data_IF_366125170287
#
_entry.id   IF_366125170287
#
_cell.length_a   1.000
_cell.length_b   1.000
_cell.length_c   1.000
_cell.angle_alpha   90.00
_cell.angle_beta   90.00
_cell.angle_gamma   90.00
#
_symmetry.space_group_name_H-M   'P 1'
#
loop_
_entity.id
_entity.type
_entity.pdbx_description
1 polymer ?
#
# COMPACT_ATOMS: atom_id res chain seq x y z
N UNK A 1 9.93 15.51 -19.16
CA UNK A 1 10.81 14.96 -19.55
C UNK A 1 12.11 14.61 -18.35
N UNK A 2 11.83 13.46 -17.48
CA UNK A 2 12.73 13.23 -16.23
C UNK A 2 11.91 12.91 -14.97
N UNK A 3 12.10 12.46 -13.93
CA UNK A 3 12.01 12.03 -12.80
C UNK A 3 11.37 13.14 -11.85
N UNK A 4 10.39 13.22 -11.12
CA UNK A 4 10.16 14.38 -10.21
C UNK A 4 9.33 15.08 -10.53
N UNK A 5 8.08 15.38 -11.19
CA UNK A 5 7.81 16.21 -11.76
C UNK A 5 7.18 18.11 -11.43
N UNK A 6 7.46 18.05 -10.11
CA UNK A 6 7.42 19.22 -9.08
C UNK A 6 8.75 19.26 -8.18
N UNK A 7 9.25 17.85 -7.80
CA UNK A 7 10.42 18.08 -6.72
C UNK A 7 11.45 16.55 -7.44
N UNK A 8 12.44 17.21 -7.79
CA UNK A 8 13.34 15.51 -7.39
C UNK A 8 14.29 15.86 -6.27
N UNK A 9 14.54 14.97 -5.27
CA UNK A 9 15.21 15.09 -3.97
C UNK A 9 16.44 13.91 -3.95
N UNK A 10 17.45 14.11 -3.36
CA UNK A 10 18.40 12.62 -3.69
C UNK A 10 18.80 13.34 -2.15
N UNK A 11 17.91 12.34 -0.99
CA UNK A 11 18.65 12.73 1.02
C UNK A 11 19.55 11.59 1.13
N UNK A 12 20.88 11.37 0.88
CA UNK A 12 21.73 10.21 1.14
C UNK A 12 22.82 10.56 2.08
N UNK A 13 22.65 11.11 3.08
CA UNK A 13 23.66 11.85 3.60
C UNK A 13 22.79 11.78 5.10
N UNK A 14 23.65 11.56 6.34
CA UNK A 14 23.29 11.30 7.59
C UNK A 14 22.95 13.08 8.34
N UNK A 15 21.86 13.25 9.17
CA UNK A 15 20.91 13.98 9.27
C UNK A 15 20.66 15.27 8.25
N UNK A 16 20.70 14.72 6.64
CA UNK A 16 20.01 15.73 5.77
C UNK A 16 18.56 15.68 5.87
N UNK A 17 17.75 16.58 6.05
CA UNK A 17 16.52 16.43 5.89
C UNK A 17 15.42 17.32 4.93
N UNK A 18 14.75 16.77 3.96
CA UNK A 18 13.85 17.31 3.45
C UNK A 18 12.38 17.77 4.01
N UNK A 19 11.63 19.05 4.33
CA UNK A 19 10.70 19.04 4.81
C UNK A 19 9.55 19.68 4.13
N UNK A 20 8.48 19.53 3.31
CA UNK A 20 7.43 19.92 3.01
C UNK A 20 6.43 20.23 3.96
N UNK A 21 6.33 21.38 3.90
CA UNK A 21 4.53 21.79 4.73
C UNK A 21 4.02 22.95 4.69
N UNK A 22 3.57 23.57 5.43
CA UNK A 22 2.71 24.63 5.19
C UNK A 22 1.98 25.03 3.77
N UNK A 23 0.85 23.98 4.00
CA UNK A 23 -0.13 24.20 3.09
C UNK A 23 0.49 23.87 1.68
N UNK A 24 1.86 23.56 1.59
CA UNK A 24 1.89 23.23 0.22
C UNK A 24 1.49 22.41 -1.10
N UNK A 25 1.49 22.93 -2.38
CA UNK A 25 0.56 22.79 -3.01
C UNK A 25 1.54 22.07 -4.54
N UNK A 26 1.29 20.93 -5.22
CA UNK A 26 1.82 20.47 -6.10
C UNK A 26 0.26 20.26 -7.10
N UNK A 27 0.33 20.84 -8.51
CA UNK A 27 -0.93 20.82 -8.87
C UNK A 27 -0.47 20.33 -10.43
N UNK A 28 -1.12 19.41 -10.72
CA UNK A 28 -0.52 18.81 -12.10
C UNK A 28 0.37 18.51 -12.33
N UNK A 29 1.60 18.57 -11.85
CA UNK A 29 2.76 18.49 -11.65
C UNK A 29 3.00 16.74 -12.90
N UNK A 30 3.96 16.78 -13.85
CA UNK A 30 3.82 15.43 -14.65
C UNK A 30 5.53 15.19 -15.15
N UNK A 31 5.32 14.05 -14.39
CA UNK A 31 6.89 13.17 -14.43
C UNK A 31 6.69 12.52 -16.18
N UNK A 32 7.75 12.34 -16.67
CA UNK A 32 7.82 11.19 -18.02
C UNK A 32 7.94 9.51 -17.53
N UNK A 33 9.16 9.58 -16.30
CA UNK A 33 8.99 8.82 -15.49
C UNK A 33 8.60 8.83 -14.25
N UNK A 34 9.35 8.35 -13.20
CA UNK A 34 8.87 8.17 -12.20
C UNK A 34 8.41 9.73 -11.45
N UNK A 35 7.56 9.34 -10.23
CA UNK A 35 6.94 10.60 -9.24
C UNK A 35 6.22 11.87 -9.72
N UNK A 36 5.26 11.31 -10.19
CA UNK A 36 4.84 13.22 -11.13
C UNK A 36 4.65 14.13 -10.31
N UNK A 37 4.65 14.34 -9.26
CA UNK A 37 5.01 15.60 -8.22
C UNK A 37 6.44 14.89 -7.34
N UNK A 38 6.66 13.96 -7.02
CA UNK A 38 7.84 13.81 -5.67
C UNK A 38 8.22 13.04 -6.30
N UNK A 39 9.84 13.04 -6.56
CA UNK A 39 10.48 11.90 -6.42
C UNK A 39 11.20 12.45 -5.56
N UNK A 40 11.76 10.65 -4.84
CA UNK A 40 12.74 10.67 -3.86
C UNK A 40 13.44 9.86 -3.18
N UNK A 41 14.82 9.99 -3.31
CA UNK A 41 16.13 9.07 -2.61
C UNK A 41 16.07 9.36 -1.38
N UNK A 42 16.11 8.41 -0.45
CA UNK A 42 16.09 8.49 0.96
C UNK A 42 17.13 7.55 1.34
N UNK A 43 18.06 7.86 1.63
CA UNK A 43 19.50 6.57 2.18
C UNK A 43 20.34 7.73 3.42
N UNK A 44 20.94 6.54 3.85
CA UNK A 44 22.13 6.84 4.74
C UNK A 44 21.76 7.68 6.14
N UNK A 45 20.60 7.46 6.87
CA UNK A 45 19.76 8.35 7.69
C UNK A 45 19.42 9.05 7.05
N UNK A 46 19.35 9.82 5.86
CA UNK A 46 19.47 10.82 5.59
C UNK A 46 16.97 10.96 5.48
N UNK A 47 16.31 11.68 5.73
CA UNK A 47 15.31 11.84 6.02
C UNK A 47 13.87 13.05 5.65
N UNK A 48 12.84 11.93 4.73
CA UNK A 48 12.47 13.23 4.36
C UNK A 48 10.83 13.30 5.20
N UNK A 49 10.13 14.48 5.37
CA UNK A 49 8.94 14.86 6.24
C UNK A 49 7.73 15.34 5.12
N UNK A 50 6.48 14.95 4.98
CA UNK A 50 5.42 15.50 4.00
C UNK A 50 4.36 15.70 5.13
N UNK A 51 4.17 17.26 5.27
CA UNK A 51 3.18 17.53 6.02
C UNK A 51 2.20 18.52 5.28
N UNK A 52 1.16 19.12 5.85
CA UNK A 52 -0.22 19.47 5.68
C UNK A 52 -0.19 20.25 4.33
N UNK A 53 0.16 19.30 3.32
CA UNK A 53 0.73 19.51 1.72
C UNK A 53 -0.58 18.67 0.82
N UNK A 54 -0.89 19.29 -0.41
CA UNK A 54 -1.90 18.85 -1.50
C UNK A 54 -0.84 18.53 -2.99
N UNK A 55 -1.15 17.10 -2.91
CA UNK A 55 -0.94 16.94 -4.65
C UNK A 55 -1.82 16.41 -5.37
N UNK A 56 -2.34 16.98 -6.25
CA UNK A 56 -3.63 17.48 -7.02
C UNK A 56 -3.21 17.41 -8.32
N UNK A 57 -3.61 16.06 -9.21
CA UNK A 57 -3.93 15.20 -10.87
C UNK A 57 -2.72 15.63 -11.05
N UNK A 58 -1.47 15.36 -10.26
CA UNK A 58 -0.03 14.71 -10.67
C UNK A 58 0.19 13.18 -11.19
N UNK A 59 0.45 13.19 -12.10
CA UNK A 59 0.74 12.25 -12.77
C UNK A 59 2.35 11.91 -13.57
N UNK A 60 2.44 10.32 -13.75
CA UNK A 60 3.74 9.72 -14.09
C UNK A 60 3.31 8.58 -15.31
N UNK A 61 3.82 9.33 -16.66
CA UNK A 61 3.35 8.75 -17.92
C UNK A 61 4.14 7.33 -18.23
N UNK A 62 5.16 7.26 -18.06
CA UNK A 62 5.74 5.83 -17.94
C UNK A 62 6.33 5.79 -17.17
N UNK A 63 6.35 6.20 -16.25
CA UNK A 63 7.05 5.06 -14.56
C UNK A 63 6.46 4.87 -13.62
N UNK A 64 6.48 5.42 -12.32
CA UNK A 64 6.07 4.65 -11.10
C UNK A 64 5.62 6.23 -10.30
N UNK A 65 4.45 5.66 -9.39
CA UNK A 65 4.38 6.48 -8.87
C UNK A 65 3.32 8.02 -9.10
N UNK A 66 2.17 8.49 -9.23
CA UNK A 66 1.37 9.02 -9.71
C UNK A 66 1.50 10.43 -9.42
N UNK A 67 1.33 10.60 -7.89
CA UNK A 67 1.74 11.69 -7.30
C UNK A 67 3.52 11.58 -6.36
N UNK A 68 3.52 10.60 -5.17
CA UNK A 68 4.73 10.41 -5.13
C UNK A 68 5.67 9.03 -5.00
N UNK A 69 6.90 9.26 -5.87
CA UNK A 69 7.68 7.73 -5.44
C UNK A 69 9.04 8.29 -4.85
N UNK A 70 9.30 7.06 -4.02
CA UNK A 70 10.42 6.66 -2.91
C UNK A 70 10.98 5.81 -3.24
N UNK A 71 12.51 5.57 -2.91
CA UNK A 71 13.42 4.38 -3.10
C UNK A 71 14.03 4.92 -1.40
N UNK A 72 13.60 4.16 0.15
CA UNK A 72 13.80 4.35 1.13
C UNK A 72 15.14 3.54 1.54
N UNK A 73 16.30 3.78 1.30
CA UNK A 73 17.12 2.20 2.10
C UNK A 73 18.24 2.88 2.95
N UNK A 74 18.14 2.18 4.19
CA UNK A 74 19.33 1.83 5.03
C UNK A 74 19.09 2.18 6.51
N UNK A 75 19.80 2.12 7.50
CA UNK A 75 19.47 2.57 8.82
C UNK A 75 19.24 3.96 9.20
N UNK A 76 17.99 3.98 9.82
CA UNK A 76 17.18 5.56 10.14
C UNK A 76 16.68 6.46 9.26
N UNK A 77 17.03 5.89 7.57
CA UNK A 77 16.44 6.08 6.61
C UNK A 77 15.01 6.28 6.59
N UNK A 78 14.45 7.65 6.82
CA UNK A 78 12.66 7.24 7.02
C UNK A 78 12.32 8.31 5.58
N UNK A 79 11.02 8.14 5.28
CA UNK A 79 10.04 9.30 4.64
C UNK A 79 8.95 9.30 5.39
N UNK A 80 8.24 10.34 6.05
CA UNK A 80 7.21 10.40 6.56
C UNK A 80 6.27 11.48 6.34
N UNK A 81 5.12 10.51 5.95
CA UNK A 81 4.21 11.78 5.76
C UNK A 81 2.95 11.45 6.55
N UNK A 82 2.25 12.96 7.17
CA UNK A 82 1.77 13.24 8.09
C UNK A 82 0.88 14.26 8.17
N UNK A 83 0.06 14.63 8.95
CA UNK A 83 -0.64 15.72 9.16
C UNK A 83 -1.27 16.54 7.91
N UNK A 84 -2.62 15.36 7.55
CA UNK A 84 -3.25 16.10 6.49
C UNK A 84 -2.28 16.28 5.13
N UNK A 85 -2.21 15.06 4.78
CA UNK A 85 -1.53 15.18 3.39
C UNK A 85 -2.63 14.76 2.21
N UNK A 86 -3.09 15.54 1.56
CA UNK A 86 -4.43 15.09 0.26
C UNK A 86 -2.89 14.56 -0.86
N UNK A 87 -3.26 13.45 -1.65
CA UNK A 87 -3.20 12.74 -2.77
C UNK A 87 -4.47 12.94 -3.37
N UNK A 88 -4.59 13.98 -4.35
CA UNK A 88 -6.25 13.33 -5.14
C UNK A 88 -5.94 13.52 -6.75
N UNK A 89 -6.59 12.76 -7.29
CA UNK A 89 -6.75 12.57 -8.55
C UNK A 89 -5.32 12.51 -8.93
N UNK A 90 -4.51 11.54 -8.35
CA UNK A 90 -2.77 11.35 -8.64
C UNK A 90 -3.20 9.97 -9.65
N UNK A 91 -2.51 10.01 -10.78
CA UNK A 91 -2.68 8.90 -11.50
C UNK A 91 -0.94 8.24 -12.50
N UNK A 92 -0.67 7.21 -11.66
CA UNK A 92 0.03 5.94 -12.56
C UNK A 92 -0.14 5.60 -14.23
N UNK A 93 0.35 6.65 -15.12
CA UNK A 93 -0.15 5.60 -16.39
C UNK A 93 1.09 4.80 -17.07
N UNK A 94 1.82 4.62 -16.50
CA UNK A 94 3.31 3.71 -17.08
C UNK A 94 2.50 2.20 -16.41
N UNK A 95 2.72 1.37 -17.96
CA UNK A 95 2.44 -0.37 -17.95
C UNK A 95 3.38 -1.09 -16.82
N UNK A 96 4.53 -0.69 -16.28
CA UNK A 96 5.33 -1.02 -15.05
C UNK A 96 5.27 -0.60 -13.63
N UNK A 97 4.45 -1.62 -12.67
CA UNK A 97 4.66 -1.36 -11.15
C UNK A 97 4.03 -0.08 -10.93
N UNK A 98 2.30 0.36 -10.59
CA UNK A 98 2.04 1.62 -10.43
C UNK A 98 1.61 1.35 -9.00
N UNK A 99 1.29 2.73 -8.64
CA UNK A 99 1.15 3.09 -7.04
C UNK A 99 0.46 4.86 -7.44
N UNK A 100 -0.65 4.44 -7.85
CA UNK A 100 -1.60 6.38 -8.17
C UNK A 100 -1.37 6.73 -7.27
N UNK A 101 -1.51 7.29 -6.20
CA UNK A 101 -0.63 8.05 -5.31
C UNK A 101 0.30 7.86 -5.26
N UNK A 102 0.91 6.88 -4.24
CA UNK A 102 2.25 6.49 -4.33
C UNK A 102 2.92 5.57 -4.62
N UNK A 103 4.29 5.34 -4.80
CA UNK A 103 5.01 4.03 -5.21
C UNK A 103 5.95 4.20 -4.28
N UNK A 104 6.35 3.19 -3.55
CA UNK A 104 7.26 3.08 -2.62
C UNK A 104 8.16 1.59 -2.71
N UNK A 105 9.89 1.51 -2.70
CA UNK A 105 10.01 0.59 -2.34
C UNK A 105 10.86 1.21 -0.80
N UNK A 106 10.93 0.12 0.20
CA UNK A 106 11.81 0.02 1.22
C UNK A 106 12.26 -0.92 1.51
N UNK A 107 13.26 -0.83 2.15
CA UNK A 107 14.72 -1.54 1.77
C UNK A 107 15.76 -1.52 3.27
N UNK A 108 16.40 -2.49 3.32
CA UNK A 108 17.59 -2.23 4.19
C UNK A 108 17.55 -1.79 5.13
N UNK A 109 16.29 -1.55 6.07
CA UNK A 109 15.70 -1.34 7.70
C UNK A 109 15.36 0.61 7.22
N UNK A 110 15.01 0.54 5.70
CA UNK A 110 14.25 1.68 5.61
C UNK A 110 12.67 1.48 6.34
N UNK A 111 12.60 3.14 6.67
CA UNK A 111 11.00 3.31 6.75
C UNK A 111 9.80 4.19 6.67
N UNK A 112 8.61 3.86 6.06
CA UNK A 112 7.48 4.97 5.09
C UNK A 112 6.77 4.79 6.29
N UNK A 113 6.28 5.66 6.53
CA UNK A 113 5.29 5.97 7.88
C UNK A 113 4.35 6.94 7.54
N UNK A 114 3.21 6.88 7.01
CA UNK A 114 1.91 7.24 6.83
C UNK A 114 0.85 7.40 7.66
N UNK A 115 0.25 8.77 8.31
CA UNK A 115 -0.46 8.92 9.03
C UNK A 115 -1.48 10.21 9.56
N UNK A 116 -1.96 10.44 10.35
CA UNK A 116 -2.47 11.39 10.97
C UNK A 116 -3.65 12.09 9.54
N UNK A 117 -4.62 11.83 9.26
CA UNK A 117 -5.84 12.20 8.58
C UNK A 117 -5.02 12.38 7.41
N UNK A 118 -4.21 11.43 6.44
CA UNK A 118 -3.41 11.60 5.31
C UNK A 118 -4.97 10.62 4.39
N UNK A 119 -5.07 11.74 3.06
CA UNK A 119 -6.32 11.16 2.50
C UNK A 119 -5.67 10.71 0.68
N UNK A 120 -5.63 9.65 0.31
CA UNK A 120 -5.61 9.05 -0.97
C UNK A 120 -7.08 9.38 -1.32
N UNK A 121 -7.54 10.28 -2.87
CA UNK A 121 -8.33 10.36 -3.28
C UNK A 121 -8.63 10.40 -5.00
N UNK A 122 -9.42 9.34 -5.43
CA UNK A 122 -9.95 8.95 -6.74
C UNK A 122 -8.33 8.92 -7.22
N UNK A 123 -7.39 8.35 -6.43
CA UNK A 123 -5.93 8.04 -7.11
C UNK A 123 -6.18 6.70 -7.99
N UNK A 124 -5.30 6.67 -9.14
CA UNK A 124 -5.40 5.51 -10.22
C UNK A 124 -4.39 5.07 -10.52
N UNK A 125 -4.04 3.62 -10.79
CA UNK A 125 -2.82 2.95 -11.55
C UNK A 125 -3.74 2.73 -12.82
N UNK A 126 -3.45 3.19 -13.61
CA UNK A 126 -4.28 2.96 -15.15
C UNK A 126 -3.74 1.68 -15.70
N UNK A 127 -2.80 0.96 -15.78
CA UNK A 127 -2.42 -0.92 -15.66
C UNK A 127 -1.04 -0.97 -14.96
N UNK A 128 -1.41 -0.87 -13.81
CA UNK A 128 -0.40 -1.61 -12.58
C UNK A 128 -1.16 -2.17 -11.20
N UNK A 129 -0.79 -2.07 -10.20
CA UNK A 129 -1.19 -2.53 -9.22
C UNK A 129 -1.30 -1.28 -8.54
N UNK A 130 -1.87 -0.93 -7.04
CA UNK A 130 -1.82 -0.34 -6.28
C UNK A 130 -2.42 1.21 -6.56
N UNK A 131 -4.04 1.30 -6.78
CA UNK A 131 -4.62 2.38 -7.20
C UNK A 131 -4.57 3.78 -6.05
N UNK A 132 -4.06 3.33 -5.49
CA UNK A 132 -4.26 4.52 -3.93
C UNK A 132 -2.52 4.38 -3.84
N UNK A 133 -1.76 3.46 -3.39
CA UNK A 133 -0.51 2.99 -3.03
C UNK A 133 0.39 1.95 -3.25
N UNK A 134 1.54 1.41 -3.72
CA UNK A 134 2.12 0.56 -4.08
C UNK A 134 3.16 0.45 -3.18
N UNK A 135 3.67 -0.77 -2.54
CA UNK A 135 4.72 -0.94 -1.48
C UNK A 135 5.38 -2.14 -2.04
N UNK A 136 7.00 -2.13 -2.02
CA UNK A 136 7.60 -3.00 -1.97
C UNK A 136 8.26 -3.27 -0.69
N UNK A 137 8.20 -4.10 0.18
CA UNK A 137 9.36 -4.40 1.17
C UNK A 137 9.73 -5.09 1.58
N UNK A 138 11.46 -4.90 1.55
CA UNK A 138 12.54 -5.96 1.66
C UNK A 138 13.53 -5.62 3.10
N UNK A 139 13.51 -6.50 3.94
CA UNK A 139 14.63 -6.36 5.09
C UNK A 139 16.13 -7.53 4.80
N UNK A 140 16.34 -7.50 5.72
CA UNK A 140 17.91 -8.61 5.02
C UNK A 140 18.34 -9.28 6.34
N UNK A 141 18.77 -11.01 6.09
CA UNK A 141 18.56 -11.66 7.20
C UNK A 141 19.77 -11.71 7.39
N UNK A 142 21.44 -11.01 6.55
CA UNK A 142 22.34 -11.17 6.81
C UNK A 142 22.52 -10.04 7.85
N UNK A 143 22.25 -9.08 8.11
CA UNK A 143 22.20 -8.25 8.84
C UNK A 143 21.17 -7.79 9.88
N UNK A 144 20.39 -8.87 10.11
CA UNK A 144 18.85 -8.63 10.48
C UNK A 144 18.46 -7.07 10.56
N UNK A 145 18.30 -6.98 9.36
CA UNK A 145 17.53 -5.90 9.89
C UNK A 145 16.12 -6.23 9.10
N UNK A 146 15.24 -5.05 9.55
CA UNK A 146 13.77 -5.03 9.25
C UNK A 146 13.38 -3.60 8.56
N UNK A 147 12.75 -4.11 7.47
CA UNK A 147 12.42 -2.57 7.01
C UNK A 147 10.58 -2.56 6.99
N UNK A 148 10.06 -1.19 7.31
CA UNK A 148 9.01 -1.18 7.61
C UNK A 148 8.03 -0.42 6.77
N UNK A 149 6.52 -0.55 6.55
CA UNK A 149 6.04 0.38 5.85
C UNK A 149 4.64 0.43 7.47
N UNK A 150 3.99 1.49 7.54
CA UNK A 150 3.13 1.75 8.69
C UNK A 150 2.25 3.11 8.02
N UNK A 151 0.77 2.47 8.13
CA UNK A 151 -0.24 3.32 7.81
C UNK A 151 -1.28 3.37 8.59
N UNK A 152 -1.39 4.41 9.72
CA UNK A 152 -2.10 4.26 10.89
C UNK A 152 -2.61 5.91 11.25
N UNK A 153 -3.64 6.39 12.10
CA UNK A 153 -4.24 7.16 12.62
C UNK A 153 -4.70 8.13 11.54
N UNK A 154 -6.39 7.05 11.08
CA UNK A 154 -7.31 8.10 10.56
C UNK A 154 -6.85 8.22 9.05
N UNK A 155 -5.71 6.91 8.57
CA UNK A 155 -5.88 7.33 6.75
C UNK A 155 -7.09 7.15 6.47
N UNK A 156 -6.74 7.77 5.08
CA UNK A 156 -8.24 6.82 4.05
C UNK A 156 -8.06 6.78 2.55
N UNK A 157 -8.24 5.88 2.38
CA UNK A 157 -8.27 5.57 0.64
C UNK A 157 -9.82 5.95 0.58
N UNK A 158 -10.09 6.69 -0.96
CA UNK A 158 -11.93 6.86 -1.23
C UNK A 158 -11.06 7.04 -2.66
N UNK A 159 -12.06 5.71 -3.49
CA UNK A 159 -12.21 5.72 -4.73
C UNK A 159 -11.14 5.27 -5.50
N UNK A 160 -9.97 4.66 -4.98
CA UNK A 160 -8.86 4.46 -5.28
C UNK A 160 -8.91 3.38 -6.28
N UNK A 161 -8.29 3.28 -7.63
CA UNK A 161 -8.28 2.48 -8.91
C UNK A 161 -7.11 1.95 -9.56
N UNK A 162 -7.16 0.47 -9.17
CA UNK A 162 -5.96 -0.11 -10.52
C UNK A 162 -6.72 -0.73 -11.39
N UNK A 163 -5.89 -1.38 -12.08
CA UNK A 163 -6.32 -1.98 -13.44
C UNK A 163 -6.18 -3.51 -12.80
N UNK A 164 -4.82 -3.67 -12.23
CA UNK A 164 -4.49 -5.01 -12.13
C UNK A 164 -5.05 -5.18 -10.31
N UNK A 165 -4.04 -5.55 -9.56
CA UNK A 165 -4.30 -5.56 -7.97
C UNK A 165 -4.22 -5.01 -7.21
N UNK A 166 -4.90 -4.61 -5.57
CA UNK A 166 -4.66 -3.76 -5.15
C UNK A 166 -5.58 -2.38 -5.00
N UNK A 167 -6.90 -2.29 -5.17
CA UNK A 167 -7.55 -1.02 -5.82
C UNK A 167 -7.17 0.02 -5.09
N UNK A 168 -6.76 -0.01 -3.32
CA UNK A 168 -6.28 1.15 -2.39
C UNK A 168 -4.97 0.99 -2.36
N UNK A 169 -4.50 -0.73 -1.58
CA UNK A 169 -3.11 -0.54 -1.66
C UNK A 169 -2.46 -2.24 -2.27
N UNK A 170 -1.65 -2.18 -2.74
CA UNK A 170 -0.59 -3.69 -3.30
C UNK A 170 0.68 -3.28 -2.70
N UNK A 171 0.77 -4.59 -1.77
CA UNK A 171 2.07 -4.87 -0.89
C UNK A 171 2.52 -5.98 -1.66
N UNK A 172 3.85 -5.48 -2.04
CA UNK A 172 4.53 -6.91 -2.07
C UNK A 172 5.60 -7.43 -0.63
N UNK A 173 5.55 -8.07 0.60
CA UNK A 173 5.92 -7.96 1.97
C UNK A 173 7.01 -9.20 1.85
N UNK A 174 8.59 -9.03 1.48
CA UNK A 174 9.47 -9.73 1.37
C UNK A 174 9.75 -10.38 2.57
N UNK A 175 11.14 -10.87 2.97
CA UNK A 175 12.06 -11.33 3.47
C UNK A 175 12.44 -9.83 4.21
N UNK A 176 12.01 -10.44 6.03
CA UNK A 176 11.94 -9.59 7.00
C UNK A 176 11.41 -7.90 7.20
N UNK A 177 10.32 -7.97 5.85
CA UNK A 177 9.82 -6.45 5.57
C UNK A 177 8.44 -7.21 6.52
N UNK A 178 7.92 -5.43 6.90
CA UNK A 178 6.59 -5.41 7.96
C UNK A 178 5.63 -5.00 7.25
N UNK A 179 4.39 -4.98 7.52
CA UNK A 179 3.37 -4.23 6.97
C UNK A 179 2.44 -3.73 7.78
N UNK A 180 2.63 -2.80 8.61
CA UNK A 180 1.47 -2.36 9.43
C UNK A 180 0.42 -1.32 8.74
N UNK A 181 -1.19 -1.97 9.14
CA UNK A 181 -2.06 -1.12 8.66
C UNK A 181 -3.18 -1.46 9.98
N UNK A 182 -3.29 -0.03 10.57
CA UNK A 182 -3.81 0.56 11.38
C UNK A 182 -5.11 1.73 11.24
N UNK A 183 -6.32 1.83 11.95
CA UNK A 183 -7.07 2.88 12.16
C UNK A 183 -6.79 3.89 10.57
N UNK A 184 -7.34 3.18 9.76
CA UNK A 184 -7.39 3.45 8.41
C UNK A 184 -8.42 2.72 7.85
N UNK A 185 -9.48 3.81 6.64
CA UNK A 185 -10.67 3.58 6.12
C UNK A 185 -10.16 3.14 4.66
N UNK A 186 -11.01 2.52 4.34
CA UNK A 186 -10.95 2.12 2.37
C UNK A 186 -12.45 2.37 1.83
N UNK A 187 -13.01 2.83 0.94
CA UNK A 187 -13.70 3.05 0.81
C UNK A 187 -14.12 3.43 -0.53
N UNK A 188 -15.06 2.40 -1.34
CA UNK A 188 -15.33 2.16 -2.71
C UNK A 188 -13.91 2.44 -3.54
N UNK A 189 -12.96 1.46 -2.97
CA UNK A 189 -11.56 0.86 -3.96
C UNK A 189 -11.90 -0.16 -4.99
N UNK A 190 -11.16 -0.04 -6.38
CA UNK A 190 -11.82 -0.90 -6.66
C UNK A 190 -10.36 -1.62 -8.01
N UNK A 191 -10.37 -2.92 -7.59
CA UNK A 191 -9.36 -3.79 -9.00
C UNK A 191 -9.89 -3.94 -10.02
N UNK A 192 -10.18 -3.31 -10.85
CA UNK A 192 -10.92 -3.31 -12.15
C UNK A 192 -10.83 -4.72 -12.95
N UNK A 193 -9.78 -5.82 -12.85
CA UNK A 193 -9.68 -6.49 -13.74
C UNK A 193 -9.03 -7.86 -13.26
N UNK A 194 -8.45 -7.99 -11.69
CA UNK A 194 -7.68 -8.49 -11.01
C UNK A 194 -8.36 -8.56 -9.22
N UNK A 195 -7.55 -9.12 -8.25
CA UNK A 195 -7.18 -9.21 -6.85
C UNK A 195 -7.43 -8.11 -6.01
N UNK A 196 -8.19 -8.15 -4.79
CA UNK A 196 -8.00 -7.21 -3.71
C UNK A 196 -8.50 -5.65 -4.31
N UNK A 197 -9.75 -5.99 -3.89
CA UNK A 197 -10.67 -4.36 -4.31
C UNK A 197 -10.00 -3.02 -3.17
N UNK A 198 -9.68 -3.37 -2.04
CA UNK A 198 -9.48 -2.84 -1.37
C UNK A 198 -7.70 -2.91 -0.77
N UNK A 199 -7.51 -3.98 -0.52
CA UNK A 199 -6.00 -4.46 -0.47
C UNK A 199 -5.46 -6.24 -1.09
N UNK A 200 -4.13 -5.85 -1.79
CA UNK A 200 -3.21 -6.76 -2.31
C UNK A 200 -2.05 -6.85 -1.14
N UNK A 201 -2.12 -8.42 -0.39
CA UNK A 201 -0.70 -8.51 -0.50
C UNK A 201 -0.12 -9.99 -0.33
N UNK A 202 0.91 -9.66 -0.69
CA UNK A 202 2.07 -10.83 -0.95
C UNK A 202 2.71 -11.05 -0.08
N UNK A 203 2.95 -12.19 0.50
CA UNK A 203 4.10 -12.91 1.58
C UNK A 203 4.63 -14.10 0.70
N UNK A 204 5.93 -13.64 -0.06
CA UNK A 204 6.69 -14.88 -1.03
C UNK A 204 7.92 -14.98 -0.51
N UNK A 205 8.28 -14.65 0.67
CA UNK A 205 9.42 -14.90 1.06
C UNK A 205 9.77 -14.85 2.98
N UNK A 206 10.40 -15.70 3.35
CA UNK A 206 10.01 -15.92 5.03
C UNK A 206 10.46 -14.61 5.86
N UNK A 207 9.73 -14.95 7.13
CA UNK A 207 10.04 -14.17 8.51
C UNK A 207 9.58 -12.37 7.74
N UNK A 208 8.67 -12.19 6.85
CA UNK A 208 7.90 -11.21 6.44
C UNK A 208 6.91 -11.16 7.57
N UNK A 209 6.00 -10.17 7.76
CA UNK A 209 5.19 -9.49 8.82
C UNK A 209 4.44 -9.04 8.59
N UNK A 210 2.97 -8.96 8.53
CA UNK A 210 1.81 -8.38 7.96
C UNK A 210 0.69 -8.21 9.16
N UNK A 211 0.52 -7.13 9.70
CA UNK A 211 -0.81 -6.85 10.39
C UNK A 211 -2.10 -6.15 10.19
N UNK A 212 -3.03 -6.46 9.88
CA UNK A 212 -4.25 -5.54 9.01
C UNK A 212 -5.25 -5.39 10.79
N UNK A 213 -4.72 -4.32 11.59
CA UNK A 213 -5.92 -4.21 12.53
C UNK A 213 -6.11 -2.98 13.07
N UNK A 214 -6.69 -3.17 14.60
CA UNK A 214 -7.07 -1.87 14.94
C UNK A 214 -8.43 -0.59 14.01
N UNK A 215 -9.34 -0.67 13.97
CA UNK A 215 -10.50 -0.31 13.08
C UNK A 215 -10.08 0.33 11.79
N UNK A 216 -9.27 -0.94 11.34
CA UNK A 216 -9.41 -0.29 9.85
C UNK A 216 -11.02 -0.89 9.56
N UNK A 217 -11.58 -0.26 8.58
CA UNK A 217 -12.84 -0.30 7.87
C UNK A 217 -12.89 -0.68 5.96
N UNK A 218 -13.08 -1.31 5.77
CA UNK A 218 -12.88 -1.59 4.48
C UNK A 218 -15.01 -1.47 3.82
N UNK A 219 -15.05 -0.79 2.79
CA UNK A 219 -16.28 -0.21 2.81
C UNK A 219 -16.55 -0.41 1.22
N UNK A 220 -17.44 -1.02 0.58
CA UNK A 220 -17.74 -0.87 -0.87
C UNK A 220 -16.82 -1.20 -2.03
N UNK A 221 -15.64 -2.10 -1.11
CA UNK A 221 -14.28 -2.61 -1.78
C UNK A 221 -14.73 -3.43 -3.04
N UNK A 222 -14.19 -3.23 -4.26
CA UNK A 222 -14.51 -4.67 -5.76
C UNK A 222 -12.80 -4.92 -6.23
N UNK A 223 -13.44 -6.35 -6.68
CA UNK A 223 -12.80 -6.98 -7.45
C UNK A 223 -13.02 -7.64 -8.45
N UNK A 224 -12.45 -7.71 -9.40
CA UNK A 224 -12.97 -8.42 -10.84
C UNK A 224 -12.75 -10.31 -10.60
N UNK A 225 -11.50 -10.50 -9.76
CA UNK A 225 -11.10 -11.73 -9.55
C UNK A 225 -11.65 -11.90 -7.92
N UNK A 226 -10.77 -12.28 -7.16
CA UNK A 226 -10.92 -13.12 -6.00
C UNK A 226 -10.43 -11.21 -4.59
N UNK A 227 -11.18 -11.54 -3.26
CA UNK A 227 -10.90 -11.07 -2.62
C UNK A 227 -11.20 -9.21 -2.76
N UNK A 228 -12.88 -9.14 -2.48
CA UNK A 228 -13.42 -7.44 -2.79
C UNK A 228 -13.04 -6.67 -1.91
N UNK A 229 -12.44 -7.11 -0.55
CA UNK A 229 -12.14 -6.37 0.45
C UNK A 229 -10.46 -6.58 0.99
N UNK A 230 -9.94 -7.44 0.77
CA UNK A 230 -8.79 -8.15 0.88
C UNK A 230 -8.51 -9.37 0.39
N UNK A 231 -7.36 -9.41 -1.09
CA UNK A 231 -6.54 -10.89 -1.44
C UNK A 231 -5.46 -10.50 -0.54
N UNK A 232 -4.71 -12.00 0.22
CA UNK A 232 -3.70 -12.19 0.66
C UNK A 232 -3.32 -13.36 -0.23
N UNK A 233 -1.65 -13.55 -0.16
CA UNK A 233 -0.82 -14.70 -0.26
C UNK A 233 0.16 -14.78 1.22
N UNK A 234 0.15 -16.02 1.80
CA UNK A 234 1.14 -16.26 2.63
C UNK A 234 2.11 -17.42 2.49
N UNK A 235 3.18 -17.51 2.30
CA UNK A 235 4.06 -18.79 1.77
C UNK A 235 5.30 -18.84 2.31
N UNK A 236 5.93 -19.42 2.83
CA UNK A 236 6.94 -19.80 3.36
C UNK A 236 7.63 -19.06 4.87
N UNK A 237 6.89 -19.67 5.97
CA UNK A 237 7.43 -19.35 7.49
C UNK A 237 6.95 -17.58 7.49
N UNK A 238 5.70 -17.23 7.25
CA UNK A 238 5.12 -15.64 7.10
C UNK A 238 4.11 -15.78 8.05
N UNK A 239 4.01 -14.94 8.93
CA UNK A 239 2.47 -14.12 9.54
C UNK A 239 1.83 -13.24 8.90
N UNK A 240 0.30 -13.44 9.33
CA UNK A 240 -0.23 -12.90 8.64
C UNK A 240 -1.14 -12.78 9.74
N UNK A 241 -2.01 -11.78 10.25
CA UNK A 241 -3.27 -11.24 11.15
C UNK A 241 -4.05 -10.23 10.67
N UNK A 242 -4.89 -10.64 11.12
CA UNK A 242 -6.03 -10.10 10.42
C UNK A 242 -6.92 -9.56 12.25
N UNK A 243 -7.70 -8.34 12.41
CA UNK A 243 -8.16 -8.07 13.40
C UNK A 243 -8.60 -6.89 13.83
N UNK A 244 -9.69 -6.82 15.22
CA UNK A 244 -10.47 -5.44 14.97
C UNK A 244 -10.57 -4.46 13.42
N UNK A 245 -11.40 -5.10 12.64
CA UNK A 245 -11.27 -4.39 11.55
C UNK A 245 -13.01 -5.03 11.26
N UNK A 246 -13.38 -4.44 10.01
CA UNK A 246 -14.78 -4.03 9.68
C UNK A 246 -14.33 -3.77 8.20
N UNK A 247 -15.72 -5.42 7.53
CA UNK A 247 -15.74 -5.37 6.06
C UNK A 247 -17.19 -5.11 5.89
N UNK A 248 -17.99 -4.25 5.19
CA UNK A 248 -19.28 -4.20 4.86
C UNK A 248 -19.16 -3.64 3.13
N UNK A 249 -19.74 -4.39 2.68
CA UNK A 249 -20.24 -4.18 1.19
C UNK A 249 -19.46 -4.97 0.20
N UNK A 250 -18.15 -5.00 0.70
CA UNK A 250 -17.15 -5.90 -0.27
C UNK A 250 -17.91 -6.70 -0.84
N UNK A 251 -17.32 -6.72 -2.48
CA UNK A 251 -17.55 -7.81 -3.63
C UNK A 251 -16.78 -8.48 -4.59
N UNK A 252 -16.74 -9.60 -5.25
CA UNK A 252 -15.54 -10.10 -5.68
C UNK A 252 -16.95 -10.77 -6.42
N UNK A 253 -15.85 -11.14 -7.77
CA UNK A 253 -16.86 -12.24 -8.70
C UNK A 253 -16.19 -13.38 -8.96
N UNK A 254 -14.99 -13.36 -8.05
CA UNK A 254 -14.49 -15.21 -7.61
C UNK A 254 -15.11 -15.33 -6.11
N UNK A 255 -13.53 -15.48 -5.37
CA UNK A 255 -14.20 -15.87 -4.33
C UNK A 255 -13.82 -14.79 -3.35
N UNK A 256 -14.37 -15.03 -1.96
CA UNK A 256 -13.66 -14.25 -1.11
C UNK A 256 -14.39 -12.80 -1.15
N UNK A 257 -15.76 -12.14 -1.05
CA UNK A 257 -16.50 -11.10 -1.30
C UNK A 257 -15.61 -9.84 -0.25
N UNK A 258 -15.75 -10.49 1.13
CA UNK A 258 -14.57 -9.73 2.17
C UNK A 258 -13.49 -10.12 1.90
N UNK A 259 -12.47 -11.19 2.88
CA UNK A 259 -11.83 -11.58 2.36
C UNK A 259 -11.26 -12.98 1.47
N UNK A 260 -10.50 -13.34 1.00
CA UNK A 260 -9.51 -14.23 0.16
C UNK A 260 -8.70 -14.09 0.80
N UNK A 261 -7.90 -15.71 1.01
CA UNK A 261 -6.48 -15.67 1.54
C UNK A 261 -5.98 -17.05 1.07
N UNK A 262 -5.13 -17.57 0.12
CA UNK A 262 -4.17 -18.50 0.25
C UNK A 262 -2.83 -18.82 0.60
N UNK A 263 -2.75 -19.75 2.04
CA UNK A 263 -1.60 -19.77 2.74
C UNK A 263 -1.52 -21.21 2.33
N UNK A 264 0.25 -21.44 2.14
CA UNK A 264 0.93 -22.63 1.36
C UNK A 264 2.38 -23.13 1.86
N UNK A 265 2.78 -23.79 1.81
CA UNK A 265 3.98 -23.83 2.18
C UNK A 265 4.46 -24.25 3.47
N UNK A 266 5.50 -24.10 4.54
CA UNK A 266 5.78 -24.49 5.81
C UNK A 266 5.80 -23.15 7.14
N UNK A 267 5.38 -23.67 7.72
CA UNK A 267 5.34 -22.76 9.17
C UNK A 267 4.82 -21.35 9.12
N UNK A 268 3.66 -21.43 8.18
CA UNK A 268 2.83 -20.10 8.13
C UNK A 268 1.74 -19.76 9.12
N UNK A 269 1.70 -18.93 9.20
CA UNK A 269 0.32 -18.60 10.74
C UNK A 269 -0.44 -17.43 9.86
N UNK A 270 -1.90 -17.36 9.99
CA UNK A 270 -2.47 -16.83 9.32
C UNK A 270 -3.72 -16.88 10.70
N UNK A 271 -3.85 -15.63 11.37
CA UNK A 271 -4.63 -15.68 12.20
C UNK A 271 -5.58 -14.51 12.00
N UNK A 272 -7.20 -14.91 11.82
CA UNK A 272 -8.46 -14.10 12.25
C UNK A 272 -8.44 -13.77 13.42
N UNK A 273 -8.41 -12.87 14.15
CA UNK A 273 -8.71 -12.98 15.97
C UNK A 273 -9.63 -11.41 16.44
N UNK A 274 -9.71 -11.43 17.64
CA UNK A 274 -10.66 -10.68 18.29
C UNK A 274 -12.15 -10.08 17.26
N UNK A 275 -12.52 -8.81 17.49
CA UNK A 275 -13.78 -8.27 16.45
C UNK A 275 -13.18 -7.63 15.07
N UNK A 276 -14.05 -9.13 14.50
CA UNK A 276 -13.69 -9.11 13.11
C UNK A 276 -15.59 -8.64 12.24
N UNK A 277 -15.52 -7.89 11.48
CA UNK A 277 -17.05 -7.86 11.59
C UNK A 277 -16.73 -7.93 9.89
N UNK A 278 -17.90 -9.05 9.53
CA UNK A 278 -17.99 -8.70 7.93
C UNK A 278 -19.57 -8.84 7.77
N UNK A 279 -19.91 -7.52 6.91
CA UNK A 279 -21.93 -7.47 7.00
C UNK A 279 -21.70 -7.43 4.96
N UNK A 280 -23.12 -7.25 5.08
CA UNK A 280 -23.36 -7.47 3.49
C UNK A 280 -22.37 -8.24 2.41
N UNK A 281 -21.54 -8.56 2.86
CA UNK A 281 -20.30 -8.92 1.63
C UNK A 281 -20.39 -10.22 0.39
N UNK A 282 -20.21 -10.19 -0.51
CA UNK A 282 -20.65 -11.11 -1.31
C UNK A 282 -19.59 -11.79 -2.35
N UNK A 283 -19.43 -12.92 -2.78
CA UNK A 283 -18.68 -13.44 -3.60
C UNK A 283 -19.39 -14.63 -4.85
N UNK A 284 -19.42 -14.33 -6.24
CA UNK A 284 -19.94 -14.79 -7.12
C UNK A 284 -19.58 -16.68 -7.09
N UNK A 285 -18.68 -17.13 -6.77
CA UNK A 285 -18.39 -18.46 -6.19
C UNK A 285 -18.24 -18.64 -5.08
N UNK A 286 -17.46 -19.23 -4.04
CA UNK A 286 -17.00 -18.99 -2.72
C UNK A 286 -17.07 -18.36 -1.77
N UNK A 287 -17.40 -18.22 -0.75
CA UNK A 287 -17.17 -17.64 0.68
C UNK A 287 -17.27 -15.91 0.01
N UNK A 288 -18.78 -15.39 0.42
CA UNK A 288 -18.89 -14.29 0.22
C UNK A 288 -18.02 -13.22 1.08
N UNK A 289 -18.48 -14.22 2.75
CA UNK A 289 -17.73 -12.94 3.59
C UNK A 289 -16.02 -13.40 3.39
N UNK A 290 -15.37 -14.65 3.73
CA UNK A 290 -14.12 -15.17 3.87
C UNK A 290 -14.16 -16.11 2.66
N UNK A 291 -12.99 -16.36 1.97
CA UNK A 291 -12.50 -17.74 1.27
C UNK A 291 -10.97 -17.63 1.90
N UNK A 292 -10.84 -19.32 2.45
CA UNK A 292 -9.66 -19.54 2.72
C UNK A 292 -9.15 -21.05 1.97
N UNK A 293 -7.70 -20.78 1.53
CA UNK A 293 -7.23 -22.08 1.02
C UNK A 293 -5.93 -22.29 1.79
N UNK A 294 -5.81 -23.33 2.36
CA UNK A 294 -4.76 -23.58 3.39
C UNK A 294 -4.19 -25.14 3.42
N UNK A 295 -2.97 -24.83 2.58
CA UNK A 295 -1.99 -25.64 1.90
C UNK A 295 -0.95 -25.78 2.62
N UNK A 296 -0.71 -25.53 4.07
CA UNK A 296 0.22 -25.25 4.97
C UNK A 296 0.52 -27.01 5.25
N UNK A 297 2.00 -26.87 5.47
CA UNK A 297 2.46 -28.06 5.66
C UNK A 297 3.27 -28.10 7.26
N UNK A 298 2.93 -28.33 8.29
CA UNK A 298 3.56 -27.86 9.67
C UNK A 298 3.15 -26.75 10.21
#
# INVERSE_FOLDING_TARGET
QGKGGGIFADISSTGSLLSICDKSQFISCTSEQDGGGIYALVSNSGQMEISNTTLSGCNSTSGKGGGIYTDISGNNSLVQISNKVNLVECECKGTSSGGGGIYSVVQSAGKLIITRNTLFLSCRSKFGNGGGMYVDIIGSLINNQTSIVQISNQVEFQRCFCYSDGGAVYADVKIKGQLLINETLMNECKSISSNGGGIFTNQSTNNSFIHISNLVELTKCQSNLDGGGIYAIVNSSNYLMISNIKLKLCKSTGKGGGIYADVSGSNNTFDITNQVQIDECESQLDGGGIYVKLNNSG
#
